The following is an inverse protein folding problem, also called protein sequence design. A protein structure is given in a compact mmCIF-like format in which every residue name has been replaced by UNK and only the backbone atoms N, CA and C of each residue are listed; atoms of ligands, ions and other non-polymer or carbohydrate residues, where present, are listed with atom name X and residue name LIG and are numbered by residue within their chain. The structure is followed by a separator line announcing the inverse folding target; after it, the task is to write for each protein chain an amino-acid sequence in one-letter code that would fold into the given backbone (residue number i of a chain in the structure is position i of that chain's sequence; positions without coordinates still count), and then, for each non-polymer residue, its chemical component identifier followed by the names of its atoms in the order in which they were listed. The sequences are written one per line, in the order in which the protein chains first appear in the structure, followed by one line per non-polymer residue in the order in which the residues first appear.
data_IF_217615585834
#
_entry.id   IF_217615585834
#
_cell.length_a   1.000
_cell.length_b   1.000
_cell.length_c   1.000
_cell.angle_alpha   90.00
_cell.angle_beta   90.00
_cell.angle_gamma   90.00
#
_symmetry.space_group_name_H-M   'P 1'
#
loop_
_entity.id
_entity.type
_entity.pdbx_description
1 polymer ?
#
# COMPACT_ATOMS: atom_id res chain seq x y z
N UNK A 1 -21.12 32.45 -12.37
CA UNK A 1 -20.89 32.16 -13.64
C UNK A 1 -19.60 31.87 -13.69
N UNK A 2 -18.43 32.75 -13.42
CA UNK A 2 -16.87 32.30 -13.77
C UNK A 2 -16.44 31.06 -13.14
N UNK A 3 -16.61 30.92 -11.52
CA UNK A 3 -16.28 30.02 -11.03
C UNK A 3 -16.94 28.63 -11.66
N UNK A 4 -18.50 28.58 -11.90
CA UNK A 4 -18.69 27.28 -12.44
C UNK A 4 -18.34 27.33 -13.78
N UNK A 5 -17.91 27.97 -14.16
CA UNK A 5 -16.75 27.50 -15.79
C UNK A 5 -15.64 27.03 -15.56
N UNK A 6 -15.25 27.64 -14.35
CA UNK A 6 -13.70 27.35 -14.20
C UNK A 6 -13.97 25.69 -13.84
N UNK A 7 -14.77 25.06 -12.67
CA UNK A 7 -15.39 24.12 -12.04
C UNK A 7 -15.37 23.04 -12.79
N UNK A 8 -16.38 22.95 -14.09
CA UNK A 8 -16.23 22.28 -15.61
C UNK A 8 -15.63 22.39 -16.34
N UNK A 9 -14.56 22.97 -16.43
CA UNK A 9 -13.55 23.24 -17.38
C UNK A 9 -12.84 21.83 -17.43
N UNK A 10 -12.79 20.79 -18.58
CA UNK A 10 -11.60 19.40 -17.88
C UNK A 10 -10.23 19.49 -18.02
N UNK A 11 -9.59 20.89 -18.46
CA UNK A 11 -8.31 21.27 -18.07
C UNK A 11 -8.53 21.55 -16.36
N UNK A 12 -9.19 22.04 -15.69
CA UNK A 12 -9.64 21.72 -14.60
C UNK A 12 -9.90 20.39 -13.96
N UNK A 13 -10.47 19.85 -14.38
CA UNK A 13 -11.08 18.50 -13.88
C UNK A 13 -10.04 17.47 -14.22
N UNK A 14 -9.65 17.68 -15.21
CA UNK A 14 -8.60 16.03 -15.40
C UNK A 14 -7.33 16.70 -15.54
N UNK A 15 -6.18 16.02 -14.91
CA UNK A 15 -5.16 16.10 -15.81
C UNK A 15 -4.92 16.18 -17.28
N UNK A 16 -4.84 16.46 -18.39
CA UNK A 16 -4.74 16.89 -19.59
C UNK A 16 -3.16 16.38 -19.76
N UNK A 17 -2.65 14.93 -20.39
CA UNK A 17 -0.95 15.28 -21.02
C UNK A 17 -1.76 15.09 -22.29
N UNK A 18 -0.80 15.71 -23.86
CA UNK A 18 -0.76 16.07 -25.09
C UNK A 18 -0.01 15.36 -25.47
N UNK A 19 -0.19 14.04 -26.22
CA UNK A 19 0.98 13.51 -27.29
C UNK A 19 1.90 14.05 -28.25
N UNK A 20 3.13 14.53 -28.05
CA UNK A 20 3.81 15.35 -29.34
C UNK A 20 3.18 14.78 -30.58
N UNK A 21 2.83 15.89 -31.37
CA UNK A 21 2.51 15.78 -32.44
C UNK A 21 3.65 15.32 -33.66
N UNK A 22 2.90 13.81 -34.08
CA UNK A 22 3.73 12.84 -35.43
C UNK A 22 4.51 11.94 -34.52
N UNK A 23 4.49 11.22 -33.64
CA UNK A 23 4.93 9.99 -32.72
C UNK A 23 3.86 9.51 -33.00
N UNK A 24 4.76 8.11 -33.22
CA UNK A 24 4.47 6.75 -33.63
C UNK A 24 3.67 5.83 -32.49
N UNK A 25 2.89 5.44 -32.17
CA UNK A 25 2.14 4.75 -31.23
C UNK A 25 2.84 3.70 -30.47
N UNK A 26 3.34 4.15 -29.41
CA UNK A 26 4.24 3.33 -28.62
C UNK A 26 5.69 3.70 -27.89
N UNK A 27 6.03 4.90 -28.86
CA UNK A 27 6.87 5.79 -29.14
C UNK A 27 7.50 6.10 -27.55
N UNK A 28 8.55 5.90 -26.60
CA UNK A 28 8.28 6.75 -25.21
C UNK A 28 9.27 8.04 -25.96
N UNK A 29 8.58 9.13 -24.80
CA UNK A 29 8.79 10.67 -25.50
C UNK A 29 8.98 11.42 -23.62
N UNK A 30 9.87 12.18 -23.74
CA UNK A 30 9.87 12.96 -22.57
C UNK A 30 8.69 13.43 -21.98
N UNK A 31 8.40 13.76 -20.60
CA UNK A 31 7.76 15.05 -20.49
C UNK A 31 7.91 16.26 -20.42
N UNK A 32 7.47 17.21 -20.73
CA UNK A 32 7.73 18.43 -20.08
C UNK A 32 7.94 18.61 -18.87
N UNK A 33 8.75 19.75 -18.37
CA UNK A 33 9.30 19.97 -17.08
C UNK A 33 7.76 20.37 -16.25
N UNK A 34 6.76 20.92 -16.47
CA UNK A 34 5.74 21.36 -16.10
C UNK A 34 4.90 20.10 -15.62
N UNK A 35 4.63 18.95 -16.54
CA UNK A 35 3.66 17.86 -16.32
C UNK A 35 4.48 16.84 -15.62
N UNK A 36 5.63 17.15 -15.51
CA UNK A 36 6.38 16.10 -14.44
C UNK A 36 6.23 16.54 -12.97
N UNK A 37 6.53 18.14 -13.10
CA UNK A 37 6.03 18.56 -11.56
C UNK A 37 4.83 17.96 -11.21
N UNK A 38 3.90 18.27 -12.27
CA UNK A 38 2.03 17.82 -12.01
C UNK A 38 2.45 15.94 -11.60
N UNK A 39 2.86 15.55 -12.35
CA UNK A 39 2.94 14.12 -11.88
C UNK A 39 3.28 13.73 -10.77
N UNK A 40 4.71 13.81 -10.22
CA UNK A 40 5.69 13.39 -9.10
C UNK A 40 4.75 14.41 -7.93
N UNK A 41 3.82 15.48 -8.20
CA UNK A 41 3.66 16.01 -6.96
C UNK A 41 1.99 15.54 -6.69
N UNK A 42 1.28 14.86 -7.73
CA UNK A 42 -0.16 14.06 -7.52
C UNK A 42 0.38 12.69 -7.28
N UNK A 43 1.43 12.37 -7.35
CA UNK A 43 1.71 11.13 -6.90
C UNK A 43 2.53 10.83 -5.73
N UNK A 44 3.15 11.42 -5.29
CA UNK A 44 3.86 11.66 -3.53
C UNK A 44 3.06 12.58 -2.73
N UNK A 45 2.24 13.39 -3.49
CA UNK A 45 1.48 14.29 -2.17
C UNK A 45 0.07 14.32 -2.18
N UNK A 46 -0.29 13.35 -3.78
CA UNK A 46 -1.65 13.84 -3.90
C UNK A 46 -2.28 15.17 -4.00
N UNK A 47 -1.77 15.94 -4.35
CA UNK A 47 -1.72 17.74 -4.28
C UNK A 47 -1.17 17.88 -5.70
N UNK A 48 -1.14 19.35 -6.02
CA UNK A 48 -0.55 20.12 -6.64
C UNK A 48 0.43 20.60 -6.51
N UNK A 49 1.86 20.97 -7.56
CA UNK A 49 3.31 21.40 -7.10
C UNK A 49 3.23 22.37 -6.19
N UNK A 50 3.92 22.60 -4.91
CA UNK A 50 4.17 24.04 -4.71
C UNK A 50 5.17 24.77 -5.54
N UNK A 51 5.18 25.73 -4.89
CA UNK A 51 6.25 27.17 -5.55
C UNK A 51 7.59 26.65 -6.08
N UNK A 52 8.03 25.99 -5.27
CA UNK A 52 9.36 25.73 -5.22
C UNK A 52 9.42 24.63 -6.89
N UNK A 53 8.86 23.84 -6.85
CA UNK A 53 8.45 22.78 -7.66
C UNK A 53 8.27 23.10 -9.32
N UNK A 54 6.88 23.79 -8.87
CA UNK A 54 6.94 25.08 -10.24
C UNK A 54 7.63 26.16 -10.91
N UNK A 55 8.63 26.42 -10.18
CA UNK A 55 9.83 27.14 -10.16
C UNK A 55 10.70 26.56 -10.98
N UNK A 56 11.32 25.32 -10.74
CA UNK A 56 12.29 24.53 -11.14
C UNK A 56 11.57 24.22 -12.65
N UNK A 57 10.45 24.05 -12.62
CA UNK A 57 9.68 23.41 -13.88
C UNK A 57 9.61 24.74 -14.82
N UNK A 58 9.27 25.05 -14.52
CA UNK A 58 9.00 26.56 -15.70
C UNK A 58 10.45 27.15 -15.97
N UNK A 59 11.46 26.77 -15.51
CA UNK A 59 12.76 27.46 -15.85
C UNK A 59 13.45 26.02 -16.59
N UNK A 60 12.68 24.88 -16.58
CA UNK A 60 13.37 23.39 -17.02
C UNK A 60 14.61 22.77 -17.04
N UNK A 61 14.17 22.97 -15.48
CA UNK A 61 15.28 22.51 -14.47
C UNK A 61 15.33 20.97 -14.15
N UNK A 62 13.47 20.62 -14.27
CA UNK A 62 13.80 19.13 -13.45
C UNK A 62 14.31 18.13 -14.62
N UNK A 63 14.67 18.66 -16.02
CA UNK A 63 15.49 17.88 -16.87
C UNK A 63 16.86 17.07 -16.24
N UNK A 64 17.15 18.26 -15.40
CA UNK A 64 18.41 17.35 -14.53
C UNK A 64 18.34 16.93 -13.39
N UNK A 65 18.73 15.33 -13.63
CA UNK A 65 18.85 14.00 -12.42
C UNK A 65 19.13 14.53 -11.13
N UNK A 66 20.47 15.27 -11.30
CA UNK A 66 20.76 15.74 -9.62
C UNK A 66 19.21 16.65 -9.17
N UNK A 67 18.99 17.97 -9.85
CA UNK A 67 17.84 18.49 -9.47
C UNK A 67 16.88 17.78 -8.91
N UNK A 68 16.25 17.14 -9.90
CA UNK A 68 14.80 15.64 -9.87
C UNK A 68 15.04 15.08 -8.63
N UNK A 69 16.18 14.34 -8.81
CA UNK A 69 16.40 13.34 -7.12
C UNK A 69 16.51 14.53 -6.06
N UNK A 70 17.06 15.96 -5.67
CA UNK A 70 16.85 17.10 -4.90
C UNK A 70 15.46 17.11 -4.41
N UNK A 71 14.63 17.21 -5.70
CA UNK A 71 13.09 17.42 -5.18
C UNK A 71 12.04 16.57 -4.74
N UNK A 72 12.57 15.23 -5.46
CA UNK A 72 11.93 14.13 -5.18
C UNK A 72 11.98 13.77 -3.15
N UNK A 73 13.71 13.72 -2.81
CA UNK A 73 14.29 13.13 -1.58
C UNK A 73 13.47 14.64 -0.25
N UNK A 74 13.40 15.67 -1.11
CA UNK A 74 12.93 16.96 -0.07
C UNK A 74 10.57 16.80 -0.17
N UNK A 75 10.53 15.80 -1.30
CA UNK A 75 9.10 15.68 -1.64
C UNK A 75 8.91 14.22 -0.47
N UNK A 76 9.82 13.79 -0.17
CA UNK A 76 9.80 12.48 0.84
C UNK A 76 9.58 12.83 1.80
N UNK A 77 10.39 13.83 2.63
CA UNK A 77 10.85 14.28 3.49
C UNK A 77 9.36 15.04 4.62
N UNK A 78 8.63 15.76 3.62
CA UNK A 78 7.37 16.42 3.60
C UNK A 78 6.25 15.45 4.24
N UNK A 79 5.65 16.07 5.10
CA UNK A 79 4.25 15.29 5.54
C UNK A 79 3.16 15.13 4.93
N UNK A 80 3.28 15.64 3.82
CA UNK A 80 1.97 15.30 2.59
C UNK A 80 2.52 13.87 1.94
N UNK A 81 3.64 13.38 2.18
CA UNK A 81 4.57 12.43 1.54
C UNK A 81 3.46 11.33 2.36
N UNK A 82 3.11 11.34 3.39
CA UNK A 82 1.47 10.78 3.99
C UNK A 82 0.83 9.98 2.65
N UNK A 83 0.24 11.17 2.09
CA UNK A 83 -0.56 10.49 1.22
C UNK A 83 0.08 9.15 -0.32
N UNK A 84 1.25 9.19 0.26
CA UNK A 84 1.69 8.30 -0.69
C UNK A 84 1.21 6.79 -0.45
N UNK A 85 1.56 6.60 0.99
CA UNK A 85 0.91 5.79 1.88
C UNK A 85 -0.53 5.10 1.94
N UNK A 86 -1.05 6.57 1.97
CA UNK A 86 -2.77 6.76 2.03
C UNK A 86 -3.61 6.27 0.91
N UNK A 87 -2.96 6.45 -0.18
CA UNK A 87 -3.32 6.59 -1.36
C UNK A 87 -2.76 5.48 -2.32
N UNK A 88 -1.16 5.40 -2.59
CA UNK A 88 -0.76 4.25 -3.69
C UNK A 88 -0.46 2.92 -2.88
N UNK A 89 0.15 3.35 -1.32
CA UNK A 89 0.38 1.55 -0.86
C UNK A 89 -0.57 1.29 -0.73
N UNK A 90 -1.83 1.75 0.33
CA UNK A 90 -2.99 1.13 0.58
C UNK A 90 -3.76 0.72 -0.91
N UNK A 91 -3.77 1.40 -1.86
CA UNK A 91 -4.72 0.23 -3.27
C UNK A 91 -3.29 -0.95 -3.62
N UNK A 92 -2.33 -0.67 -3.58
CA UNK A 92 -1.39 -1.66 -4.38
C UNK A 92 -1.24 -3.11 -3.32
N UNK A 93 -1.34 -2.73 -1.66
CA UNK A 93 -1.59 -3.86 -1.33
C UNK A 93 -3.16 -4.44 -0.86
N UNK A 94 -3.80 -3.48 -1.21
CA UNK A 94 -5.42 -3.92 -0.98
C UNK A 94 -5.78 -3.72 0.09
N UNK A 95 -5.20 -2.73 0.96
CA UNK A 95 -5.29 -2.45 2.47
C UNK A 95 -7.23 -2.09 2.54
N UNK A 96 -7.50 -1.11 1.26
CA UNK A 96 -9.22 -0.88 1.32
C UNK A 96 -10.09 -1.47 1.64
N UNK A 97 -9.84 -3.25 1.20
CA UNK A 97 -10.49 -4.27 1.28
C UNK A 97 -10.37 -5.00 2.71
N UNK A 98 -9.56 -4.17 3.49
CA UNK A 98 -9.93 -4.52 5.40
C UNK A 98 -11.03 -4.48 5.45
N UNK A 99 -11.84 -2.93 5.51
CA UNK A 99 -13.01 -2.72 5.81
C UNK A 99 -14.10 -3.57 5.91
N UNK A 100 -13.84 -4.06 4.41
CA UNK A 100 -15.17 -5.32 4.31
C UNK A 100 -15.40 -6.45 4.90
N UNK A 101 -13.68 -6.82 5.46
CA UNK A 101 -13.34 -8.14 5.89
C UNK A 101 -14.27 -8.21 6.90
N UNK A 102 -14.87 -9.18 7.28
CA UNK A 102 -15.72 -9.68 8.30
C UNK A 102 -15.27 -11.36 8.45
N UNK A 103 -14.96 -11.60 10.20
CA UNK A 103 -14.41 -12.83 10.45
C UNK A 103 -16.01 -13.41 11.44
N UNK A 104 -15.60 -14.36 11.43
CA UNK A 104 -16.87 -15.66 11.93
C UNK A 104 -16.71 -15.76 13.70
N UNK A 105 -17.23 -14.74 14.58
CA UNK A 105 -16.80 -15.05 15.59
C UNK A 105 -16.34 -16.17 16.54
N UNK A 106 -17.20 -17.20 16.35
CA UNK A 106 -17.07 -18.53 17.13
C UNK A 106 -15.85 -19.01 16.62
N UNK A 107 -14.95 -18.57 15.31
CA UNK A 107 -13.51 -18.46 14.92
C UNK A 107 -12.14 -18.13 15.44
N UNK A 108 -13.00 -16.88 15.48
CA UNK A 108 -11.98 -15.24 15.66
C UNK A 108 -12.47 -14.62 16.91
N UNK A 109 -13.09 -15.12 17.99
CA UNK A 109 -13.38 -13.76 18.77
C UNK A 109 -12.52 -12.37 19.63
N UNK A 110 -11.74 -12.32 19.14
CA UNK A 110 -11.27 -11.26 19.59
C UNK A 110 -10.99 -10.47 17.95
N UNK A 111 -11.20 -10.84 17.25
CA UNK A 111 -11.33 -9.64 16.10
C UNK A 111 -12.40 -8.46 16.35
N UNK A 112 -12.18 -7.56 16.40
CA UNK A 112 -13.45 -6.29 16.08
C UNK A 112 -12.60 -5.10 15.46
N UNK A 113 -13.23 -4.42 15.43
CA UNK A 113 -12.89 -2.92 14.84
C UNK A 113 -11.63 -2.34 15.36
N UNK A 114 -11.30 -2.49 16.58
CA UNK A 114 -9.88 -1.76 16.88
C UNK A 114 -8.77 -2.58 17.02
N UNK A 115 -9.25 -3.90 16.75
CA UNK A 115 -7.88 -5.37 16.07
C UNK A 115 -7.79 -4.61 14.23
N UNK A 116 -8.70 -4.76 13.26
CA UNK A 116 -9.28 -4.23 12.19
C UNK A 116 -8.18 -2.94 11.94
N UNK A 117 -8.62 -1.61 12.79
CA UNK A 117 -7.63 -0.42 12.53
C UNK A 117 -6.32 -0.97 12.88
N UNK A 118 -5.98 -1.11 13.72
CA UNK A 118 -4.87 -1.57 14.30
C UNK A 118 -3.83 -2.59 13.03
N UNK A 119 -4.30 -3.58 12.68
CA UNK A 119 -3.42 -4.23 11.05
C UNK A 119 -3.56 -3.08 10.05
N UNK A 120 -4.60 -2.21 9.83
CA UNK A 120 -4.13 -1.17 8.84
C UNK A 120 -3.19 -0.19 9.65
N UNK A 121 -3.15 0.06 10.41
CA UNK A 121 -2.05 1.54 11.10
C UNK A 121 -1.27 0.95 10.84
N UNK A 122 -0.74 -0.57 12.00
CA UNK A 122 0.77 -1.58 11.50
C UNK A 122 1.28 -1.33 10.09
N UNK A 123 0.56 -1.51 9.09
CA UNK A 123 0.98 -1.67 8.08
C UNK A 123 1.41 -0.35 7.26
N UNK A 124 0.53 0.85 7.63
CA UNK A 124 0.96 1.79 7.42
C UNK A 124 2.15 2.76 7.79
N UNK A 125 2.27 2.58 8.92
CA UNK A 125 3.07 2.97 9.72
C UNK A 125 4.72 2.43 9.09
N UNK A 126 4.75 1.51 9.06
CA UNK A 126 5.50 0.28 8.66
C UNK A 126 6.48 0.64 7.40
N UNK A 127 5.30 0.91 6.14
CA UNK A 127 5.48 1.35 4.62
C UNK A 127 6.32 2.53 5.10
N UNK A 128 5.38 3.62 5.76
CA UNK A 128 5.75 5.34 6.15
C UNK A 128 7.18 5.26 6.30
N UNK A 129 7.50 4.40 7.49
CA UNK A 129 8.86 4.16 8.24
C UNK A 129 9.82 3.85 7.32
N UNK A 130 9.51 3.03 6.08
CA UNK A 130 10.73 2.41 5.33
C UNK A 130 10.92 3.54 4.20
N UNK A 131 9.72 4.14 3.84
CA UNK A 131 9.67 5.58 2.97
C UNK A 131 10.95 6.61 3.39
N UNK A 132 10.51 6.68 4.77
CA UNK A 132 10.94 8.08 5.59
C UNK A 132 12.43 7.80 5.58
N UNK A 133 13.06 6.68 6.23
CA UNK A 133 14.43 6.18 6.28
C UNK A 133 15.48 5.90 5.23
N UNK A 134 14.87 6.05 3.88
CA UNK A 134 15.27 6.25 2.65
C UNK A 134 15.78 4.24 2.83
N UNK A 135 15.11 3.19 3.28
CA UNK A 135 15.70 1.79 3.38
C UNK A 135 14.95 1.15 2.16
N UNK A 136 15.91 -0.04 1.81
CA UNK A 136 15.60 -0.87 0.30
C UNK A 136 14.19 -0.88 0.67
N UNK A 137 13.81 -1.40 -0.64
CA UNK A 137 12.76 -1.67 -0.75
C UNK A 137 12.22 -3.53 -0.02
N UNK A 138 13.45 -4.36 -0.14
CA UNK A 138 13.85 -5.41 0.31
C UNK A 138 13.55 -5.60 1.56
N UNK A 139 13.73 -4.43 2.21
CA UNK A 139 13.58 -4.88 3.61
C UNK A 139 11.76 -4.88 4.39
N UNK A 140 11.07 -4.40 3.26
CA UNK A 140 9.68 -4.63 3.38
C UNK A 140 9.10 -6.36 3.52
N UNK A 141 10.27 -7.23 2.79
CA UNK A 141 9.88 -8.37 3.13
C UNK A 141 11.01 -9.15 4.65
N UNK A 142 12.13 -8.93 4.68
CA UNK A 142 12.80 -9.40 5.52
C UNK A 142 13.03 -8.25 7.00
N UNK A 143 12.50 -7.77 7.26
CA UNK A 143 12.35 -6.67 8.44
C UNK A 143 12.11 -7.38 9.46
N UNK A 144 12.85 -7.01 10.75
CA UNK A 144 12.96 -7.27 11.95
C UNK A 144 11.96 -6.82 13.03
N UNK A 145 11.25 -6.22 12.35
CA UNK A 145 10.45 -4.94 13.61
C UNK A 145 9.14 -5.09 13.00
N UNK A 146 7.83 -4.39 13.67
CA UNK A 146 7.00 -3.91 13.57
C UNK A 146 6.45 -2.75 14.39
N UNK A 147 4.99 -2.23 14.12
CA UNK A 147 4.25 -1.23 15.03
C UNK A 147 3.53 -1.56 15.61
N UNK A 148 3.44 -1.48 16.74
CA UNK A 148 2.68 -1.98 17.41
C UNK A 148 1.50 -1.26 18.89
N UNK A 149 0.60 -1.14 18.89
CA UNK A 149 0.37 -0.58 20.12
C UNK A 149 -0.52 -1.91 21.29
N UNK A 150 -0.42 -1.15 22.05
CA UNK A 150 -0.86 -2.14 23.75
C UNK A 150 -2.01 -3.65 22.78
N UNK A 151 -3.16 -3.18 21.93
CA UNK A 151 -4.02 -4.07 21.69
C UNK A 151 -3.83 -5.11 20.60
N UNK A 152 -2.94 -4.67 19.87
CA UNK A 152 -1.74 -5.36 18.57
C UNK A 152 -0.44 -6.30 19.09
N UNK A 153 -0.06 -5.55 19.90
CA UNK A 153 0.80 -6.62 20.69
C UNK A 153 0.16 -7.48 21.34
N UNK A 154 -0.68 -7.25 22.40
CA UNK A 154 -1.40 -8.67 22.95
C UNK A 154 -2.04 -9.61 21.81
N UNK A 155 -2.49 -9.09 20.53
CA UNK A 155 -2.66 -10.42 19.68
C UNK A 155 -1.67 -10.76 19.19
N UNK A 156 -0.68 -9.97 18.58
CA UNK A 156 0.73 -10.98 18.40
C UNK A 156 1.11 -11.76 19.86
N UNK A 157 0.97 -11.67 21.15
CA UNK A 157 1.91 -12.09 22.22
C UNK A 157 3.33 -11.50 22.76
N UNK A 158 3.28 -10.00 21.81
CA UNK A 158 4.25 -9.10 22.12
C UNK A 158 4.19 -8.50 23.39
N UNK A 159 4.96 -8.76 24.42
CA UNK A 159 5.16 -8.46 25.94
C UNK A 159 5.40 -6.98 25.96
N UNK A 160 5.24 -6.38 27.06
CA UNK A 160 5.75 -4.93 27.33
C UNK A 160 5.17 -3.60 26.73
N UNK A 161 3.88 -4.16 25.61
CA UNK A 161 3.37 -3.09 25.15
C UNK A 161 2.37 -2.24 26.00
N UNK A 162 2.29 -1.08 26.27
CA UNK A 162 1.36 -0.55 26.87
C UNK A 162 0.85 0.90 26.50
N UNK A 163 -0.79 0.88 26.55
CA UNK A 163 -1.70 2.21 26.02
C UNK A 163 -1.98 2.29 24.18
N UNK A 164 -2.04 3.17 23.79
CA UNK A 164 -2.74 3.08 22.41
C UNK A 164 -2.22 3.41 21.22
N UNK A 165 -1.11 4.60 21.70
CA UNK A 165 -0.48 4.74 20.75
C UNK A 165 0.69 3.93 20.10
N UNK A 166 1.08 4.05 18.57
CA UNK A 166 1.91 3.12 18.11
C UNK A 166 3.39 3.04 18.64
N UNK A 167 4.08 2.10 18.15
CA UNK A 167 5.65 2.19 18.36
C UNK A 167 6.13 1.03 17.61
N UNK A 168 7.32 1.43 17.43
CA UNK A 168 8.21 0.62 16.41
C UNK A 168 9.07 -0.52 18.09
N UNK A 169 8.70 -2.10 17.54
CA UNK A 169 9.29 -2.71 18.50
C UNK A 169 10.06 -3.82 17.43
N UNK A 170 11.26 -4.33 18.07
CA UNK A 170 12.29 -4.98 17.32
C UNK A 170 10.98 -6.63 17.72
N UNK A 171 11.43 -7.90 16.63
CA UNK A 171 11.07 -8.77 16.77
C UNK A 171 12.27 -9.61 17.16
N UNK A 172 12.47 -10.55 18.13
CA UNK A 172 12.98 -11.58 18.61
C UNK A 172 13.55 -12.31 17.57
N UNK A 173 15.17 -12.85 17.92
CA UNK A 173 15.40 -13.63 16.74
C UNK A 173 14.52 -15.17 16.73
N UNK A 174 14.54 -15.54 15.71
CA UNK A 174 13.44 -16.89 15.46
C UNK A 174 12.15 -16.63 15.73
N UNK A 175 11.76 -15.18 15.48
CA UNK A 175 10.15 -14.69 15.51
C UNK A 175 9.76 -15.16 14.45
N UNK A 176 9.18 -16.27 13.98
CA UNK A 176 8.05 -16.38 13.09
C UNK A 176 7.25 -15.32 11.96
N UNK A 177 7.40 -13.82 13.01
CA UNK A 177 7.35 -13.08 12.39
C UNK A 177 8.02 -11.83 11.80
N UNK A 178 7.78 -11.46 10.97
CA UNK A 178 8.84 -10.91 9.95
C UNK A 178 8.42 -9.65 8.84
N UNK A 179 8.93 -8.91 8.70
CA UNK A 179 8.38 -8.19 7.14
C UNK A 179 6.96 -8.50 6.90
N UNK A 180 6.20 -7.50 5.72
CA UNK A 180 5.11 -7.06 5.17
C UNK A 180 3.92 -8.55 5.25
N UNK A 181 4.85 -9.63 4.57
CA UNK A 181 4.23 -10.96 4.72
C UNK A 181 3.43 -11.04 5.69
N UNK A 182 3.82 -10.96 7.19
CA UNK A 182 3.09 -11.44 8.58
C UNK A 182 2.40 -10.32 9.27
N UNK A 183 2.07 -9.30 8.34
CA UNK A 183 1.13 -8.38 8.73
C UNK A 183 -0.36 -8.64 8.68
N UNK A 184 -1.00 -8.63 10.36
CA UNK A 184 -2.07 -9.50 10.42
C UNK A 184 -3.31 -8.41 9.37
N UNK A 185 -3.13 -7.38 8.47
CA UNK A 185 -3.57 -6.70 7.63
C UNK A 185 -4.15 -7.60 6.32
N UNK A 186 -2.80 -8.32 5.83
CA UNK A 186 -2.45 -8.60 4.75
C UNK A 186 -2.70 -10.34 4.52
N UNK A 187 -2.51 -10.96 6.11
CA UNK A 187 -3.27 -12.22 6.53
C UNK A 187 -4.40 -12.18 6.65
N UNK A 188 -5.34 -11.04 6.75
CA UNK A 188 -6.91 -11.29 6.80
C UNK A 188 -7.19 -11.08 5.53
N UNK A 189 -6.48 -9.94 4.61
CA UNK A 189 -7.09 -9.78 3.11
C UNK A 189 -7.32 -10.92 2.45
N UNK A 190 -5.88 -11.76 2.49
CA UNK A 190 -5.94 -12.95 1.83
C UNK A 190 -6.73 -14.20 2.72
N UNK A 191 -7.55 -14.47 3.89
CA UNK A 191 -8.34 -15.67 4.05
C UNK A 191 -9.57 -15.15 3.71
N UNK A 192 -10.49 -16.47 4.27
CA UNK A 192 -11.93 -16.41 4.56
C UNK A 192 -12.30 -16.25 5.56
N UNK A 193 -13.51 -16.12 5.69
CA UNK A 193 -14.01 -15.15 6.84
C UNK A 193 -13.72 -16.76 8.36
N UNK A 194 -13.93 -18.04 8.38
CA UNK A 194 -13.50 -19.13 8.80
C UNK A 194 -12.14 -19.87 8.66
N UNK A 195 -11.88 -19.32 7.72
CA UNK A 195 -10.15 -19.97 7.58
C UNK A 195 -9.32 -19.60 7.06
N UNK A 196 -7.76 -19.82 6.81
CA UNK A 196 -7.02 -19.35 6.01
C UNK A 196 -6.76 -19.62 4.88
N UNK A 197 -6.36 -19.47 4.01
CA UNK A 197 -6.46 -19.52 2.63
C UNK A 197 -4.67 -19.26 1.88
N UNK A 198 -4.66 -20.15 1.68
CA UNK A 198 -3.29 -20.56 0.97
C UNK A 198 -2.59 -19.99 -0.33
N UNK A 199 -4.09 -20.57 -0.69
CA UNK A 199 -4.61 -20.24 -2.58
C UNK A 199 -4.36 -18.35 -2.94
N UNK A 200 -5.28 -17.69 -2.03
CA UNK A 200 -5.37 -16.65 -1.99
C UNK A 200 -4.33 -15.72 -1.88
N UNK A 201 -3.54 -16.49 -0.78
CA UNK A 201 -2.29 -15.43 -0.15
C UNK A 201 -1.46 -15.75 -1.14
N UNK A 202 -1.21 -17.01 -1.95
CA UNK A 202 -0.07 -17.08 -3.51
C UNK A 202 -0.13 -16.20 -4.28
N UNK A 203 -1.81 -16.24 -4.39
CA UNK A 203 -2.45 -15.35 -5.72
C UNK A 203 -2.29 -13.60 -5.45
N UNK A 204 -2.61 -13.00 -4.13
CA UNK A 204 -1.90 -11.94 -3.72
C UNK A 204 0.00 -11.69 -3.56
N UNK A 205 -0.03 -13.05 -3.55
CA UNK A 205 1.71 -12.38 -3.60
C UNK A 205 2.37 -12.44 -5.34
N UNK A 206 1.63 -13.25 -6.07
CA UNK A 206 1.70 -13.61 -7.52
C UNK A 206 1.61 -12.19 -8.19
N UNK A 207 0.32 -11.22 -7.60
CA UNK A 207 -0.46 -10.25 -8.44
C UNK A 207 0.11 -8.83 -7.66
N UNK A 208 0.04 -8.74 -6.32
CA UNK A 208 0.54 -7.32 -6.20
C UNK A 208 2.35 -7.15 -5.63
N UNK A 209 2.52 -8.28 -5.25
CA UNK A 209 4.62 -8.21 -5.12
C UNK A 209 5.25 -8.72 -6.27
N UNK A 210 4.63 -9.95 -7.11
CA UNK A 210 5.72 -10.20 -8.25
C UNK A 210 5.03 -9.76 -9.68
N UNK A 211 4.23 -9.00 -10.01
CA UNK A 211 3.12 -8.24 -10.94
C UNK A 211 2.54 -9.41 -12.42
N UNK A 212 2.90 -10.47 -11.22
CA UNK A 212 2.78 -12.21 -12.69
C UNK A 212 1.56 -12.66 -11.96
N UNK A 213 0.23 -12.24 -11.73
CA UNK A 213 -1.18 -12.91 -11.96
C UNK A 213 -0.59 -14.58 -12.62
N UNK A 214 -1.70 -15.37 -11.89
CA UNK A 214 -1.65 -16.73 -12.14
C UNK A 214 -2.67 -16.41 -13.22
N UNK A 215 -2.84 -17.59 -14.19
CA UNK A 215 -3.76 -17.64 -15.02
C UNK A 215 -5.12 -17.93 -14.28
N UNK A 216 -6.01 -17.88 -15.29
CA UNK A 216 -7.12 -18.23 -14.34
C UNK A 216 -7.48 -19.48 -14.60
N UNK A 217 -8.27 -20.27 -13.17
CA UNK A 217 -8.14 -21.91 -12.99
C UNK A 217 -9.44 -22.12 -14.23
N UNK A 218 -9.03 -23.33 -14.45
CA UNK A 218 -10.73 -23.98 -15.80
C UNK A 218 -12.12 -23.98 -14.77
N UNK A 219 -12.66 -23.66 -15.67
CA UNK A 219 -14.43 -23.72 -15.08
C UNK A 219 -14.50 -24.58 -14.39
N UNK A 220 -14.26 -25.62 -15.12
CA UNK A 220 -14.44 -27.41 -13.89
C UNK A 220 -14.22 -27.41 -12.87
N UNK A 221 -13.00 -26.89 -12.26
CA UNK A 221 -12.52 -27.57 -10.79
C UNK A 221 -13.30 -27.39 -9.87
N UNK A 222 -14.01 -27.78 -9.17
CA UNK A 222 -14.54 -28.00 -8.00
C UNK A 222 -13.67 -27.08 -7.37
N UNK A 223 -14.30 -25.80 -6.36
CA UNK A 223 -13.89 -25.56 -4.89
C UNK A 223 -13.79 -26.40 -4.08
N UNK A 224 -12.63 -25.86 -3.50
CA UNK A 224 -11.90 -26.61 -2.35
C UNK A 224 -13.29 -26.77 -1.13
N UNK A 225 -13.78 -27.61 -0.39
CA UNK A 225 -15.03 -28.01 0.67
C UNK A 225 -14.02 -27.19 1.84
N UNK A 226 -15.34 -26.45 1.65
CA UNK A 226 -15.60 -25.48 3.04
C UNK A 226 -15.23 -25.88 4.87
N UNK A 227 -15.23 -26.79 4.82
CA UNK A 227 -15.45 -28.47 6.16
C UNK A 227 -15.00 -29.42 5.72
N UNK A 228 -13.83 -30.72 6.50
CA UNK A 228 -13.90 -31.88 5.92
C UNK A 228 -15.05 -32.74 6.89
N UNK A 229 -15.38 -33.77 6.52
CA UNK A 229 -16.03 -34.45 7.52
C UNK A 229 -16.00 -34.95 8.75
N UNK A 230 -17.09 -34.52 9.14
CA UNK A 230 -16.99 -34.32 10.94
C UNK A 230 -16.78 -32.66 11.64
N UNK A 231 -17.13 -31.84 10.30
CA UNK A 231 -17.02 -30.23 10.99
C UNK A 231 -15.86 -29.84 11.36
N UNK A 232 -14.99 -30.46 11.07
CA UNK A 232 -13.41 -29.45 11.63
C UNK A 232 -12.65 -28.92 10.15
N UNK A 233 -12.28 -27.89 10.45
CA UNK A 233 -11.18 -27.38 9.42
C UNK A 233 -10.94 -28.43 8.57
N UNK A 234 -10.75 -28.44 7.21
CA UNK A 234 -10.31 -29.40 6.05
C UNK A 234 -8.58 -29.04 6.14
N UNK A 235 -7.65 -29.72 6.76
CA UNK A 235 -6.38 -28.89 6.50
C UNK A 235 -5.85 -29.86 5.34
N UNK A 236 -5.89 -28.24 4.37
CA UNK A 236 -4.85 -28.01 3.32
C UNK A 236 -3.37 -28.19 3.19
N UNK A 237 -3.01 -30.06 3.35
CA UNK A 237 -1.73 -30.07 2.89
C UNK A 237 -1.74 -31.20 2.03
#
# INVERSE_FOLDING_TARGET
FAIERILVDPDFLYRVERDPAGLAPGTPYRLSDVELASRLSFFLWSSIPDEQLLDLASRGRLKESAVLEQQVRRMLQDPRSRALVDNFASQWLRLRNLAGQQRESADYPDFDENLREAFRKETELFIESTIQADRSVVDLLSATYTFVNERLARHYGIPKVYGSHFRRVTLPEGNPRGGLLSHGALLTITSYPNRTSPVLRGKWLLESILGAPPPEPPADVPGLPDRGEGGKPASVR
#
